data_IF_346761461829
#
_entry.id   IF_346761461829
#
_cell.length_a   1.000
_cell.length_b   1.000
_cell.length_c   1.000
_cell.angle_alpha   90.00
_cell.angle_beta   90.00
_cell.angle_gamma   90.00
#
_symmetry.space_group_name_H-M   'P 1'
#
loop_
_entity.id
_entity.type
_entity.pdbx_description
1 polymer ?
#
# COMPACT_ATOMS: atom_id res chain seq x y z
N UNK A 1 17.04 5.33 5.84
CA UNK A 1 16.00 6.40 6.35
C UNK A 1 15.17 6.75 4.94
N UNK A 2 15.88 6.85 3.72
CA UNK A 2 14.91 7.12 2.44
C UNK A 2 13.45 6.64 2.23
N UNK A 3 13.40 5.30 2.62
CA UNK A 3 12.40 4.56 2.25
C UNK A 3 11.15 5.18 3.24
N UNK A 4 11.55 5.27 4.21
CA UNK A 4 10.32 5.36 5.30
C UNK A 4 10.07 7.22 5.23
N UNK A 5 10.87 7.40 4.90
CA UNK A 5 10.39 9.19 4.53
C UNK A 5 10.24 9.24 3.17
N UNK A 6 10.04 8.58 2.32
CA UNK A 6 9.17 8.12 0.91
C UNK A 6 7.87 8.05 1.46
N UNK A 7 7.23 6.89 2.25
CA UNK A 7 6.30 6.44 2.95
C UNK A 7 5.71 7.37 3.70
N UNK A 8 6.54 7.95 4.53
CA UNK A 8 5.27 9.28 6.20
C UNK A 8 5.53 10.22 5.16
N UNK A 9 6.12 11.13 4.21
CA UNK A 9 6.28 12.36 3.68
C UNK A 9 5.60 12.62 2.21
N UNK A 10 5.25 11.58 1.68
CA UNK A 10 4.50 11.46 0.57
C UNK A 10 3.04 11.29 1.04
N UNK A 11 2.82 10.81 2.47
CA UNK A 11 1.41 10.64 2.59
C UNK A 11 0.49 12.39 3.42
N UNK A 12 1.71 13.25 4.09
CA UNK A 12 1.39 14.56 4.31
C UNK A 12 1.54 15.61 3.26
N UNK A 13 -0.25 16.01 3.22
CA UNK A 13 -0.48 17.04 2.06
C UNK A 13 0.73 18.48 2.56
N UNK A 14 1.58 19.00 1.82
CA UNK A 14 1.83 20.27 2.14
C UNK A 14 1.07 21.19 2.72
N UNK A 15 -0.01 21.81 2.53
CA UNK A 15 -1.16 21.87 3.29
C UNK A 15 -1.31 21.73 4.80
N UNK A 16 -0.88 20.26 5.38
CA UNK A 16 -0.75 20.75 6.83
C UNK A 16 0.74 20.71 7.38
N UNK A 17 1.74 20.43 6.61
CA UNK A 17 2.93 20.38 6.84
C UNK A 17 3.86 21.20 5.51
N UNK A 18 3.90 22.53 5.88
CA UNK A 18 4.56 24.18 4.89
C UNK A 18 5.77 23.58 4.80
N UNK A 19 6.64 23.69 5.54
CA UNK A 19 7.56 23.26 5.43
C UNK A 19 8.50 21.88 5.41
N UNK A 20 7.72 20.90 4.48
CA UNK A 20 7.93 19.64 4.43
C UNK A 20 9.19 19.98 3.20
N UNK A 21 9.94 18.72 3.48
CA UNK A 21 11.01 18.54 2.67
C UNK A 21 10.68 18.32 1.12
N UNK A 22 11.52 18.79 -0.14
CA UNK A 22 10.81 18.61 -1.34
C UNK A 22 11.50 17.32 -2.03
N UNK A 23 13.12 17.38 -1.45
CA UNK A 23 13.88 16.08 -1.92
C UNK A 23 14.09 14.56 -1.09
N UNK A 24 12.75 14.22 -0.88
CA UNK A 24 12.75 13.36 -0.29
C UNK A 24 12.74 11.99 -0.90
N UNK A 25 12.75 10.56 -0.34
CA UNK A 25 12.97 9.37 -0.70
C UNK A 25 13.34 9.43 -2.11
N UNK A 26 12.96 9.04 -3.62
CA UNK A 26 13.25 8.47 -4.70
C UNK A 26 13.84 9.95 -5.42
N UNK A 27 13.10 11.37 -4.81
CA UNK A 27 13.55 12.26 -5.59
C UNK A 27 14.61 12.92 -4.66
N UNK A 28 15.48 12.23 -3.76
CA UNK A 28 16.43 12.81 -3.19
C UNK A 28 17.73 12.36 -4.02
N UNK A 29 17.48 10.71 -4.09
CA UNK A 29 18.43 10.25 -5.65
C UNK A 29 18.22 10.98 -6.36
N UNK A 30 17.01 11.37 -7.34
CA UNK A 30 16.97 11.87 -8.84
C UNK A 30 18.01 13.35 -8.29
N UNK A 31 18.00 14.05 -6.72
CA UNK A 31 18.88 15.13 -6.67
C UNK A 31 20.41 15.02 -7.18
N UNK A 32 20.77 14.31 -6.63
CA UNK A 32 22.19 13.54 -6.37
C UNK A 32 22.72 12.71 -7.70
N UNK A 33 21.80 12.01 -8.30
CA UNK A 33 22.27 11.52 -9.21
C UNK A 33 21.95 11.62 -10.86
N UNK A 34 20.89 12.55 -11.16
CA UNK A 34 20.26 13.46 -12.56
C UNK A 34 20.26 14.97 -11.80
N UNK A 35 21.14 15.71 -11.48
CA UNK A 35 20.59 16.97 -10.55
C UNK A 35 20.16 17.78 -12.01
N UNK A 36 20.73 17.58 -13.17
CA UNK A 36 20.52 18.53 -14.48
C UNK A 36 18.89 18.35 -14.50
N UNK A 37 18.71 17.18 -14.59
CA UNK A 37 16.84 16.62 -14.47
C UNK A 37 16.08 16.82 -13.97
N UNK A 38 16.56 17.11 -12.65
CA UNK A 38 16.01 17.23 -11.24
C UNK A 38 15.52 18.63 -11.36
N UNK A 39 16.52 19.95 -11.49
CA UNK A 39 16.20 21.23 -11.41
C UNK A 39 15.62 21.72 -12.25
N UNK A 40 15.77 21.14 -14.08
CA UNK A 40 15.08 21.54 -14.96
C UNK A 40 13.27 20.83 -14.78
N UNK A 41 13.01 20.28 -13.93
CA UNK A 41 11.80 18.97 -13.69
C UNK A 41 11.51 18.65 -14.69
N UNK A 42 12.20 17.91 -15.31
CA UNK A 42 12.26 16.64 -16.54
C UNK A 42 11.74 15.89 -16.14
N UNK A 43 11.46 15.24 -14.66
CA UNK A 43 11.72 13.66 -14.27
C UNK A 43 12.71 13.17 -13.79
N UNK A 44 12.35 12.37 -13.31
CA UNK A 44 13.32 10.80 -12.91
C UNK A 44 13.33 9.64 -13.27
N UNK A 45 14.25 9.18 -13.59
CA UNK A 45 14.27 7.51 -13.95
C UNK A 45 13.97 7.25 -12.42
N UNK A 46 13.09 6.01 -13.27
CA UNK A 46 12.44 5.05 -11.56
C UNK A 46 13.44 4.55 -11.35
N UNK A 47 13.89 4.73 -9.73
CA UNK A 47 15.34 4.18 -9.32
C UNK A 47 14.66 2.50 -8.62
N UNK A 48 13.10 1.77 -8.63
CA UNK A 48 13.20 0.29 -8.59
C UNK A 48 13.51 0.42 -7.12
N UNK A 49 14.43 -0.38 -6.76
CA UNK A 49 14.92 -0.69 -5.46
C UNK A 49 15.86 0.39 -4.87
N UNK A 50 16.33 1.36 -5.43
CA UNK A 50 17.56 2.29 -5.35
C UNK A 50 17.24 2.82 -4.01
N UNK A 51 15.77 3.27 -3.48
CA UNK A 51 15.58 4.08 -1.80
C UNK A 51 16.21 2.54 -0.68
N UNK A 52 15.70 0.94 -1.74
CA UNK A 52 16.22 0.17 -0.43
C UNK A 52 17.15 -0.13 -0.58
N UNK A 53 18.44 0.07 -1.65
CA UNK A 53 19.77 0.30 -1.82
C UNK A 53 20.58 0.76 -1.19
N UNK A 54 20.20 2.28 -1.27
CA UNK A 54 20.27 3.54 -0.61
C UNK A 54 20.32 3.58 0.70
N UNK A 55 19.55 2.39 1.80
CA UNK A 55 18.96 2.30 3.03
C UNK A 55 20.30 1.13 3.21
N UNK A 56 19.70 0.06 2.57
CA UNK A 56 20.71 -1.26 2.71
C UNK A 56 21.90 -1.73 2.35
N UNK A 57 22.30 -1.00 1.31
CA UNK A 57 23.69 -1.25 0.45
C UNK A 57 23.09 -2.50 -0.09
N UNK A 58 24.64 -3.31 0.53
CA UNK A 58 24.79 -4.95 -0.34
C UNK A 58 23.71 -5.85 0.66
N UNK A 59 22.59 -5.38 1.78
CA UNK A 59 21.82 -6.09 2.33
C UNK A 59 20.81 -6.16 1.72
N UNK A 60 20.42 -5.56 0.33
CA UNK A 60 19.36 -5.19 -0.08
C UNK A 60 18.51 -6.37 -0.63
N UNK A 61 19.18 -7.58 -1.13
CA UNK A 61 18.89 -8.85 -1.81
C UNK A 61 18.20 -9.84 -0.39
N UNK A 62 18.95 -9.54 0.93
CA UNK A 62 18.50 -10.05 1.52
C UNK A 62 16.51 -9.74 2.89
N UNK A 63 16.91 -8.41 2.52
CA UNK A 63 15.81 -7.91 3.18
C UNK A 63 14.62 -8.07 2.00
N UNK A 64 14.66 -8.35 0.67
CA UNK A 64 14.07 -8.49 -0.21
C UNK A 64 13.33 -9.81 -0.25
N UNK A 65 14.11 -10.98 0.14
CA UNK A 65 14.11 -12.26 0.47
C UNK A 65 13.27 -12.29 1.76
N UNK A 66 13.01 -11.83 2.99
CA UNK A 66 12.56 -11.83 4.13
C UNK A 66 11.40 -10.97 4.01
N UNK A 67 11.37 -9.84 3.29
CA UNK A 67 9.64 -9.38 2.92
C UNK A 67 9.48 -10.48 2.15
N UNK A 68 9.89 -10.52 1.25
CA UNK A 68 9.00 -11.64 -0.04
C UNK A 68 8.40 -13.14 0.59
N UNK A 69 9.60 -13.85 1.61
CA UNK A 69 8.79 -14.60 2.36
C UNK A 69 7.14 -13.71 3.18
N UNK A 70 7.79 -13.27 4.12
CA UNK A 70 6.63 -12.54 4.91
C UNK A 70 5.51 -12.13 4.04
N UNK A 71 5.35 -11.66 2.51
CA UNK A 71 4.40 -11.38 1.95
C UNK A 71 3.64 -12.80 1.26
N UNK A 72 4.42 -13.37 1.22
CA UNK A 72 3.63 -15.16 0.58
C UNK A 72 3.25 -15.64 1.64
N UNK A 73 4.00 -16.02 3.07
CA UNK A 73 3.30 -16.18 4.35
C UNK A 73 1.97 -15.71 4.21
N UNK A 74 1.56 -14.46 4.34
CA UNK A 74 0.07 -13.34 4.21
C UNK A 74 -0.75 -13.72 2.94
N UNK A 75 -0.01 -14.06 1.65
CA UNK A 75 -0.65 -13.96 0.68
C UNK A 75 -1.06 -15.28 0.82
N UNK A 76 -0.56 -16.60 1.15
CA UNK A 76 -1.34 -17.81 1.60
C UNK A 76 -3.02 -17.47 2.92
N UNK A 77 -2.67 -17.13 3.64
CA UNK A 77 -3.11 -16.36 4.55
C UNK A 77 -4.67 -15.68 4.15
N UNK A 78 -4.65 -15.21 3.75
CA UNK A 78 -5.47 -14.23 2.68
C UNK A 78 -6.42 -14.86 1.76
N UNK A 79 -5.43 -15.68 0.88
CA UNK A 79 -6.29 -16.59 -0.27
C UNK A 79 -7.32 -17.54 0.13
N UNK A 80 -6.70 -18.44 1.29
CA UNK A 80 -7.41 -18.92 2.23
C UNK A 80 -8.61 -18.76 2.96
N UNK A 81 -8.53 -17.14 3.60
CA UNK A 81 -9.50 -16.56 4.20
C UNK A 81 -10.57 -16.00 2.84
N UNK A 82 -10.30 -15.70 2.19
CA UNK A 82 -11.07 -15.56 0.74
C UNK A 82 -11.55 -16.53 0.25
N UNK A 83 -11.21 -17.87 0.45
CA UNK A 83 -11.92 -19.48 -0.16
C UNK A 83 -12.86 -19.31 1.00
N UNK A 84 -12.96 -19.75 1.85
CA UNK A 84 -13.52 -20.28 3.11
C UNK A 84 -14.67 -18.87 3.11
N UNK A 85 -14.63 -17.82 3.14
CA UNK A 85 -15.70 -16.68 3.69
C UNK A 85 -16.08 -16.20 2.40
N UNK A 86 -15.49 -16.38 1.29
CA UNK A 86 -15.63 -15.72 -0.04
C UNK A 86 -16.10 -13.89 0.14
N UNK A 87 -15.09 -13.64 1.03
CA UNK A 87 -15.49 -11.64 1.39
C UNK A 87 -14.32 -11.49 0.59
N UNK A 88 -14.85 -10.41 0.08
CA UNK A 88 -13.95 -9.02 -0.62
C UNK A 88 -13.01 -8.24 0.24
N UNK A 89 -13.09 -8.30 1.81
CA UNK A 89 -12.31 -7.59 2.28
C UNK A 89 -11.07 -8.43 2.40
N UNK A 90 -10.91 -9.81 2.47
CA UNK A 90 -9.62 -10.41 2.56
C UNK A 90 -9.13 -10.52 1.44
N UNK A 91 -10.11 -10.60 -0.12
CA UNK A 91 -9.49 -10.33 -1.42
C UNK A 91 -8.16 -9.28 -1.80
N UNK A 92 -9.01 -8.41 -1.11
CA UNK A 92 -8.22 -6.80 -1.40
C UNK A 92 -6.77 -6.96 -0.51
N UNK A 93 -6.96 -7.54 0.64
CA UNK A 93 -5.60 -8.01 1.46
C UNK A 93 -4.30 -9.05 0.76
N UNK A 94 -5.18 -9.68 0.01
CA UNK A 94 -4.76 -10.68 -1.02
C UNK A 94 -4.14 -10.45 -2.05
N UNK A 95 -4.55 -9.18 -2.80
CA UNK A 95 -4.26 -8.69 -3.89
C UNK A 95 -3.03 -7.94 -3.38
N UNK A 96 -2.70 -7.39 -2.57
CA UNK A 96 -1.39 -6.22 -1.78
C UNK A 96 -0.56 -7.27 -1.59
N UNK A 97 -0.55 -8.72 -0.96
CA UNK A 97 0.41 -9.03 -0.90
C UNK A 97 1.13 -9.84 -2.25
N UNK A 98 0.21 -10.02 -2.99
CA UNK A 98 0.99 -10.25 -4.77
C UNK A 98 1.58 -9.16 -4.92
N UNK A 99 1.07 -7.81 -4.73
CA UNK A 99 1.96 -6.51 -5.62
C UNK A 99 1.03 -6.02 -6.30
N UNK A 100 -0.44 -6.15 -6.28
CA UNK A 100 -1.29 -5.82 -7.32
C UNK A 100 -2.04 -4.68 -6.11
N UNK A 101 -1.78 -3.40 -6.96
CA UNK A 101 -2.57 -2.09 -6.60
C UNK A 101 -4.08 -1.77 -6.75
N UNK A 102 -4.72 -2.21 -5.48
CA UNK A 102 -6.69 -1.83 -6.34
C UNK A 102 -6.39 -0.66 -6.90
N UNK A 103 -5.88 0.66 -6.20
CA UNK A 103 -5.86 2.00 -6.55
C UNK A 103 -4.69 2.16 -7.51
N UNK A 104 -4.71 2.64 -8.22
CA UNK A 104 -3.60 2.99 -9.29
C UNK A 104 -3.06 4.24 -9.14
N UNK A 105 -2.70 3.96 -8.08
CA UNK A 105 -1.87 5.76 -7.62
C UNK A 105 -0.47 5.49 -6.78
N UNK A 106 0.08 5.69 -8.31
CA UNK A 106 1.54 6.42 -8.03
C UNK A 106 2.57 4.82 -7.85
N UNK A 107 4.32 5.00 -7.54
CA UNK A 107 5.09 4.43 -6.74
C UNK A 107 4.80 4.35 -5.35
N UNK A 108 4.95 3.86 -4.60
CA UNK A 108 4.81 3.31 -3.43
C UNK A 108 4.46 2.14 -2.60
N UNK A 109 4.47 2.04 -1.46
CA UNK A 109 4.11 0.71 -0.27
C UNK A 109 2.80 0.80 0.31
N UNK A 110 1.46 0.82 -0.81
CA UNK A 110 0.23 1.15 -0.46
C UNK A 110 -0.58 0.55 0.69
N UNK A 111 0.29 -0.24 1.52
CA UNK A 111 -0.33 -0.69 2.94
C UNK A 111 -1.69 0.21 3.43
N UNK A 112 -1.67 1.19 4.26
CA UNK A 112 -2.33 1.59 4.63
C UNK A 112 -3.58 2.02 3.50
N UNK A 113 -3.80 1.92 2.40
CA UNK A 113 -4.75 2.49 1.46
C UNK A 113 -5.01 1.45 1.40
N UNK A 114 -4.47 0.26 0.68
CA UNK A 114 -5.52 -1.32 1.04
C UNK A 114 -6.01 -1.56 1.90
N UNK A 115 -5.20 -1.53 3.06
CA UNK A 115 -5.92 -1.43 4.18
C UNK A 115 -7.03 -1.09 5.08
N UNK A 116 -7.03 0.39 4.78
CA UNK A 116 -8.18 1.15 4.82
C UNK A 116 -9.70 0.94 3.71
N UNK A 117 -9.61 0.15 2.32
CA UNK A 117 -10.39 -0.43 1.51
C UNK A 117 -10.76 -1.54 2.33
N UNK A 118 -9.92 -2.63 2.38
CA UNK A 118 -10.60 -3.84 2.88
C UNK A 118 -11.37 -3.49 4.39
N UNK A 119 -10.80 -2.21 5.19
CA UNK A 119 -11.76 -2.11 6.26
C UNK A 119 -13.11 -1.71 5.81
N UNK A 120 -13.13 -0.40 4.99
CA UNK A 120 -14.19 -0.18 4.72
C UNK A 120 -15.54 -1.04 3.88
N UNK A 121 -14.59 -2.01 3.14
CA UNK A 121 -15.27 -3.39 2.73
C UNK A 121 -16.36 -4.24 3.64
N UNK A 122 -15.46 -4.32 4.50
CA UNK A 122 -15.56 -5.52 5.99
C UNK A 122 -17.03 -4.97 6.87
N UNK A 123 -16.50 -3.04 6.77
CA UNK A 123 -17.99 -2.43 7.91
C UNK A 123 -19.14 -2.41 6.53
N UNK A 124 -19.08 -2.02 5.35
CA UNK A 124 -20.11 -2.17 4.06
C UNK A 124 -20.77 -3.30 4.14
N UNK A 125 -20.09 -4.59 4.00
CA UNK A 125 -20.24 -6.20 4.27
C UNK A 125 -21.25 -6.10 5.19
N UNK A 126 -20.70 -6.36 6.03
CA UNK A 126 -22.21 -6.53 7.80
C UNK A 126 -22.98 -5.45 8.00
N UNK A 127 -23.18 -4.27 7.39
CA UNK A 127 -24.32 -3.48 7.30
C UNK A 127 -25.44 -3.93 6.76
N UNK A 128 -25.08 -4.50 5.48
CA UNK A 128 -26.12 -4.95 4.33
C UNK A 128 -25.79 -6.25 5.18
N UNK A 129 -25.44 -7.23 5.68
CA UNK A 129 -26.50 -8.11 6.14
C UNK A 129 -26.90 -8.45 7.11
N UNK A 130 -26.94 -7.53 8.11
CA UNK A 130 -27.45 -7.31 9.24
C UNK A 130 -28.87 -6.53 8.75
N UNK A 131 -29.08 -5.60 7.69
CA UNK A 131 -30.10 -5.48 7.40
C UNK A 131 -31.11 -6.10 6.12
N UNK A 132 -29.95 -7.24 5.85
CA UNK A 132 -31.13 -8.48 5.50
C UNK A 132 -31.65 -9.25 6.46
N UNK A 133 -31.18 -9.99 7.30
CA UNK A 133 -31.78 -10.43 8.43
C UNK A 133 -32.27 -10.05 9.17
N UNK A 134 -32.68 -8.56 8.87
CA UNK A 134 -33.82 -7.78 10.17
C UNK A 134 -35.03 -8.04 9.09
N UNK A 135 -34.95 -7.21 7.76
CA UNK A 135 -35.70 -7.37 6.82
C UNK A 135 -36.75 -8.92 6.64
N UNK A 136 -35.46 -10.30 6.72
CA UNK A 136 -36.18 -11.32 6.71
C UNK A 136 -36.93 -11.78 8.15
N UNK A 137 -36.30 -11.59 8.84
CA UNK A 137 -37.13 -12.06 10.17
C UNK A 137 -38.45 -10.66 10.72
N UNK A 138 -38.22 -9.85 9.98
CA UNK A 138 -39.59 -8.92 9.39
C UNK A 138 -40.75 -9.52 8.69
N UNK A 139 -40.18 -10.01 8.16
CA UNK A 139 -41.25 -10.91 6.92
C UNK A 139 -41.78 -12.43 7.07
N UNK A 140 -41.39 -12.89 7.79
CA UNK A 140 -41.76 -14.49 8.58
C UNK A 140 -42.53 -13.97 9.96
N UNK A 141 -42.33 -13.15 10.28
CA UNK A 141 -43.72 -12.27 11.57
C UNK A 141 -44.89 -12.03 11.04
N UNK A 142 -45.16 -11.56 10.25
CA UNK A 142 -46.37 -11.70 8.88
C UNK A 142 -47.19 -12.68 8.34
#
# INVERSE_FOLDING_TARGET
KLLMESEVYSRIPRAIWPDKPEDFGALYLAKVFFPDAFYRNQGAPAFGYGELYADFGLFTPVWLVISGVFKGVLAKYFSNKTQETKSAHYFIMFLFCIGISVIPVSMGWLFPEHLMIAFMVYIASSFVFSEHIRFVLLRNNK
#
